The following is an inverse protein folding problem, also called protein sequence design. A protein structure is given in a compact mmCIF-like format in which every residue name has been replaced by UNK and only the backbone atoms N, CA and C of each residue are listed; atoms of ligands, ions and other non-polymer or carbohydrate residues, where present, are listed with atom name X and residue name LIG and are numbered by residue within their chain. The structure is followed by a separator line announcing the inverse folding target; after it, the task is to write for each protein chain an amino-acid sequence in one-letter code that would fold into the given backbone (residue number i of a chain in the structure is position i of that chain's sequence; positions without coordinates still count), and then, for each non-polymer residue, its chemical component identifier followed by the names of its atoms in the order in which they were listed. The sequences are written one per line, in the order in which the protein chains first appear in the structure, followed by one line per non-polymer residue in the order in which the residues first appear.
data_IF_742236229838
#
_entry.id   IF_742236229838
#
_cell.length_a   1.000
_cell.length_b   1.000
_cell.length_c   1.000
_cell.angle_alpha   90.00
_cell.angle_beta   90.00
_cell.angle_gamma   90.00
#
_symmetry.space_group_name_H-M   'P 1'
#
loop_
_entity.id
_entity.type
_entity.pdbx_description
1 polymer ?
#
# COMPACT_ATOMS: atom_id res chain seq x y z
N UNK A 1 -24.43 12.50 2.49
CA UNK A 1 -22.98 11.65 2.44
C UNK A 1 -22.17 12.83 2.90
N UNK A 2 -21.62 12.89 3.49
CA UNK A 2 -20.51 14.02 4.04
C UNK A 2 -19.29 13.50 3.17
N UNK A 3 -18.80 14.00 2.28
CA UNK A 3 -17.04 14.12 1.48
C UNK A 3 -16.43 14.08 2.86
N UNK A 4 -15.75 13.25 3.51
CA UNK A 4 -14.80 13.60 4.43
C UNK A 4 -13.46 14.39 3.71
N UNK A 5 -13.42 15.91 4.57
CA UNK A 5 -12.58 16.45 4.41
C UNK A 5 -11.13 16.05 4.53
N UNK A 6 -10.57 15.48 3.77
CA UNK A 6 -9.34 15.10 4.14
C UNK A 6 -8.24 16.45 4.03
N UNK A 7 -7.38 16.56 5.69
CA UNK A 7 -6.77 17.84 5.67
C UNK A 7 -5.61 17.72 4.76
N UNK A 8 -5.48 19.47 4.04
CA UNK A 8 -4.65 19.44 3.37
C UNK A 8 -2.93 19.19 3.28
N UNK A 9 -2.64 19.14 4.83
CA UNK A 9 -1.65 18.50 5.12
C UNK A 9 -1.30 17.12 4.59
N UNK A 10 -2.25 16.06 4.92
CA UNK A 10 -2.43 14.93 4.62
C UNK A 10 -2.15 14.29 3.37
N UNK A 11 -2.68 15.44 2.37
CA UNK A 11 -2.51 15.31 1.27
C UNK A 11 -1.44 15.78 0.64
N UNK A 12 -0.70 16.46 1.47
CA UNK A 12 0.46 17.06 0.54
C UNK A 12 1.61 16.44 1.03
N UNK A 13 1.42 15.53 1.94
CA UNK A 13 2.45 14.68 2.72
C UNK A 13 2.03 12.82 1.85
N UNK A 14 1.09 12.79 1.31
CA UNK A 14 0.98 11.64 0.62
C UNK A 14 1.59 11.76 -0.88
N UNK A 15 1.42 13.38 -1.00
CA UNK A 15 2.07 13.61 -2.36
C UNK A 15 3.62 13.26 -2.30
N UNK A 16 3.75 13.49 -0.94
CA UNK A 16 5.61 13.70 -0.94
C UNK A 16 5.76 12.00 -0.89
N UNK A 17 5.48 10.62 -0.05
CA UNK A 17 5.58 9.85 -0.24
C UNK A 17 5.57 9.09 -1.41
N UNK A 18 4.34 9.46 -2.23
CA UNK A 18 4.21 8.54 -3.27
C UNK A 18 5.15 9.24 -4.48
N UNK A 19 5.94 10.56 -4.61
CA UNK A 19 6.85 10.95 -5.48
C UNK A 19 8.34 10.16 -4.81
N UNK A 20 8.43 10.16 -3.40
CA UNK A 20 9.34 9.14 -3.10
C UNK A 20 9.79 7.93 -3.18
N UNK A 21 8.23 7.32 -3.19
CA UNK A 21 8.48 5.82 -3.58
C UNK A 21 8.73 5.58 -5.43
N UNK A 22 7.88 6.59 -5.97
CA UNK A 22 8.15 6.66 -7.33
C UNK A 22 9.69 6.94 -7.68
N UNK A 23 10.33 7.75 -7.22
CA UNK A 23 11.73 8.51 -7.36
C UNK A 23 12.53 6.69 -6.87
N UNK A 24 12.23 6.23 -6.32
CA UNK A 24 13.19 4.84 -5.71
C UNK A 24 12.34 3.84 -5.84
N UNK A 25 11.90 3.22 -7.25
CA UNK A 25 11.64 1.83 -7.34
C UNK A 25 12.28 0.92 -7.21
N UNK A 26 11.66 -0.06 -6.51
CA UNK A 26 12.30 -1.53 -6.24
C UNK A 26 11.35 -2.76 -7.00
N UNK A 27 11.79 -3.72 -7.16
CA UNK A 27 11.01 -4.86 -7.94
C UNK A 27 10.68 -5.70 -6.93
N UNK A 28 9.88 -6.68 -7.55
CA UNK A 28 9.16 -7.58 -6.40
C UNK A 28 10.38 -8.89 -5.51
N UNK A 29 9.98 -8.56 -4.55
CA UNK A 29 10.76 -9.33 -3.22
C UNK A 29 12.00 -8.39 -2.84
N UNK A 30 12.32 -7.37 -3.41
CA UNK A 30 13.65 -6.30 -3.66
C UNK A 30 13.02 -5.32 -2.59
N UNK A 31 11.81 -5.59 -2.31
CA UNK A 31 10.94 -3.63 -1.87
C UNK A 31 11.81 -3.29 -0.40
N UNK A 32 13.22 -3.57 -0.26
CA UNK A 32 13.79 -3.40 0.71
C UNK A 32 13.65 -1.92 1.83
N UNK A 33 13.50 -1.07 0.81
CA UNK A 33 13.68 0.50 0.89
C UNK A 33 12.11 0.65 1.19
N UNK A 34 11.51 0.60 0.39
CA UNK A 34 10.09 0.92 -0.12
C UNK A 34 9.45 0.37 1.66
N UNK A 35 9.43 -1.24 1.85
CA UNK A 35 8.94 -1.69 3.14
C UNK A 35 9.65 -0.89 4.05
N UNK A 36 10.97 -0.72 4.66
CA UNK A 36 11.55 0.06 5.86
C UNK A 36 10.82 1.25 5.69
N UNK A 37 9.90 2.20 4.61
CA UNK A 37 9.73 3.50 4.81
C UNK A 37 8.62 3.40 5.15
N UNK A 38 7.79 2.45 4.87
CA UNK A 38 6.34 1.91 5.06
C UNK A 38 6.06 1.74 6.87
N UNK A 39 7.22 1.05 7.00
CA UNK A 39 6.97 0.34 8.28
C UNK A 39 7.65 1.89 9.26
N UNK A 40 8.66 2.64 8.81
CA UNK A 40 8.67 3.70 9.73
C UNK A 40 7.28 4.52 9.68
N UNK A 41 6.94 5.08 8.88
CA UNK A 41 5.77 5.75 8.49
C UNK A 41 4.22 5.27 9.62
N UNK A 42 4.07 4.15 9.15
CA UNK A 42 2.82 3.16 10.28
C UNK A 42 3.16 3.27 12.12
N UNK A 43 4.33 3.07 12.43
CA UNK A 43 4.89 3.21 13.70
C UNK A 43 5.00 4.89 13.77
N UNK A 44 5.03 6.21 12.90
CA UNK A 44 5.27 7.44 13.80
C UNK A 44 3.31 7.50 13.91
N UNK A 45 2.43 7.14 13.03
CA UNK A 45 0.84 7.05 12.80
C UNK A 45 0.72 6.29 14.47
N UNK A 46 1.58 5.60 14.69
CA UNK A 46 1.08 4.97 16.36
C UNK A 46 0.38 3.23 15.91
N UNK A 47 0.64 2.70 14.97
CA UNK A 47 -0.19 1.34 14.43
C UNK A 47 1.12 0.62 15.23
N UNK A 48 0.70 -0.80 15.64
CA UNK A 48 1.69 -1.80 15.94
C UNK A 48 2.20 -2.53 14.36
N UNK A 49 3.13 -2.53 14.50
CA UNK A 49 3.75 -3.02 12.79
C UNK A 49 4.90 -4.12 12.96
N UNK A 50 4.33 -5.33 11.69
CA UNK A 50 4.95 -6.30 11.59
C UNK A 50 5.67 -6.07 10.32
N UNK A 51 6.75 -6.25 10.34
CA UNK A 51 7.65 -6.15 8.65
C UNK A 51 7.85 -8.25 8.87
N UNK A 52 8.69 -7.72 7.08
CA UNK A 52 8.99 -9.17 6.79
C UNK A 52 8.14 -10.37 6.85
N UNK A 53 6.49 -9.89 7.01
CA UNK A 53 6.06 -10.70 5.98
C UNK A 53 5.72 -11.92 4.56
N UNK A 54 6.09 -12.69 4.30
CA UNK A 54 6.06 -13.15 3.24
C UNK A 54 7.31 -12.48 2.44
N UNK A 55 8.61 -12.20 3.13
CA UNK A 55 10.17 -11.64 2.58
C UNK A 55 9.87 -10.22 2.85
N UNK A 56 9.16 -9.50 2.04
CA UNK A 56 9.31 -7.32 2.22
C UNK A 56 8.25 -7.16 2.48
N UNK A 57 6.88 -7.72 2.71
CA UNK A 57 6.02 -7.47 3.67
C UNK A 57 5.23 -6.76 4.29
N UNK A 58 4.56 -5.79 5.02
CA UNK A 58 4.61 -5.02 5.90
C UNK A 58 2.91 -5.28 6.18
N UNK A 59 2.71 -5.45 7.59
CA UNK A 59 1.50 -5.03 8.10
C UNK A 59 1.25 -4.33 9.73
N UNK A 60 0.10 -3.71 8.99
CA UNK A 60 0.30 -2.46 10.34
C UNK A 60 -1.13 -2.48 10.76
N UNK A 61 -1.43 -2.63 12.22
CA UNK A 61 -2.44 -2.79 12.85
C UNK A 61 -2.78 -1.88 13.84
N UNK A 62 -4.32 -0.90 13.37
CA UNK A 62 -4.49 -0.28 14.43
C UNK A 62 -5.96 -0.76 14.96
N UNK A 63 -5.97 -0.85 16.28
CA UNK A 63 -6.99 -1.05 17.24
C UNK A 63 -7.76 0.22 18.04
N UNK A 64 -9.17 0.12 17.92
CA UNK A 64 -9.89 1.33 18.51
C UNK A 64 -11.14 0.62 19.30
N UNK A 65 -10.88 0.71 20.62
CA UNK A 65 -11.97 0.30 21.52
C UNK A 65 -11.83 -1.17 21.68
N UNK A 66 -12.67 -2.07 22.15
CA UNK A 66 -12.44 -3.87 22.55
C UNK A 66 -13.17 -4.05 21.77
N UNK A 67 -13.86 -3.98 20.69
CA UNK A 67 -14.74 -4.86 19.26
C UNK A 67 -13.41 -5.69 19.04
N UNK A 68 -14.41 -6.68 18.27
CA UNK A 68 -13.38 -8.36 17.59
C UNK A 68 -13.39 -7.65 15.85
N UNK A 69 -14.64 -7.07 15.33
CA UNK A 69 -14.34 -6.65 14.28
C UNK A 69 -13.25 -6.35 13.41
N UNK A 70 -13.03 -6.65 12.31
CA UNK A 70 -11.77 -6.26 11.78
C UNK A 70 -12.12 -6.28 10.29
N UNK A 71 -11.25 -5.32 9.42
CA UNK A 71 -11.09 -5.11 8.14
C UNK A 71 -9.91 -4.57 7.66
N UNK A 72 -9.26 -5.60 6.93
CA UNK A 72 -8.23 -5.63 5.82
C UNK A 72 -8.20 -4.55 4.85
N UNK A 73 -7.00 -4.08 4.83
CA UNK A 73 -7.07 -2.98 3.33
C UNK A 73 -5.55 -3.46 2.84
N UNK A 74 -5.89 -3.60 1.31
CA UNK A 74 -4.15 -4.07 0.84
C UNK A 74 -4.07 -3.10 -0.44
N UNK A 75 -2.82 -2.60 -0.26
CA UNK A 75 -2.06 -2.21 -1.59
C UNK A 75 -1.03 -3.06 -1.62
N UNK A 76 -0.35 -2.76 -2.95
CA UNK A 76 1.04 -3.71 -3.59
C UNK A 76 2.06 -2.19 -3.24
N UNK A 77 3.59 -3.01 -3.10
CA UNK A 77 4.38 -2.24 -3.33
C UNK A 77 5.64 -2.05 -4.27
N UNK A 78 5.61 -3.14 -5.24
CA UNK A 78 6.59 -3.23 -6.08
C UNK A 78 6.70 -2.36 -7.37
N UNK A 79 7.31 -2.11 -8.09
CA UNK A 79 7.70 -1.83 -9.41
C UNK A 79 7.88 -2.44 -10.58
N UNK A 80 8.30 -2.43 -12.13
CA UNK A 80 8.55 -2.71 -13.22
C UNK A 80 9.83 -2.88 -13.56
N UNK A 81 10.37 -3.79 -14.35
CA UNK A 81 11.60 -2.93 -15.12
C UNK A 81 11.51 -2.82 -16.04
N UNK A 82 10.65 -1.51 -16.17
CA UNK A 82 10.68 -0.62 -17.05
C UNK A 82 11.24 0.83 -17.44
N UNK A 83 12.24 0.88 -18.49
CA UNK A 83 12.35 2.41 -18.31
C UNK A 83 11.61 3.49 -18.39
N UNK A 84 11.57 4.28 -17.30
CA UNK A 84 11.06 5.70 -17.58
C UNK A 84 11.09 6.49 -18.89
N UNK A 85 10.28 7.11 -19.63
CA UNK A 85 10.20 7.77 -20.74
C UNK A 85 9.91 9.46 -20.29
N UNK A 86 9.20 8.87 -19.32
CA UNK A 86 9.07 10.87 -18.76
C UNK A 86 10.28 11.48 -18.43
N UNK A 87 9.49 12.66 -18.03
CA UNK A 87 10.80 13.72 -17.48
C UNK A 87 10.08 14.56 -16.13
N UNK A 88 9.26 13.74 -15.23
CA UNK A 88 8.90 14.46 -13.74
C UNK A 88 9.94 14.56 -13.05
N UNK A 89 9.68 16.05 -12.17
CA UNK A 89 10.75 16.35 -11.13
C UNK A 89 11.23 14.91 -9.90
N UNK A 90 9.74 13.96 -10.08
CA UNK A 90 10.24 12.63 -8.98
C UNK A 90 10.46 11.53 -9.87
N UNK A 91 11.35 11.62 -11.55
CA UNK A 91 10.85 10.54 -12.28
C UNK A 91 12.09 9.11 -10.85
N UNK A 92 11.93 8.35 -11.65
CA UNK A 92 12.78 7.07 -11.06
C UNK A 92 14.29 7.52 -11.35
N UNK A 93 14.72 6.86 -9.86
CA UNK A 93 16.59 7.40 -9.85
C UNK A 93 17.18 6.03 -10.35
N UNK A 94 16.59 5.04 -11.06
CA UNK A 94 16.84 3.66 -10.81
C UNK A 94 16.86 3.32 -12.64
N UNK A 95 17.69 3.27 -12.95
CA UNK A 95 17.24 3.54 -14.70
C UNK A 95 17.05 1.74 -15.24
N UNK A 96 16.16 2.15 -16.17
CA UNK A 96 15.22 0.32 -16.24
C UNK A 96 13.94 0.28 -15.07
N UNK A 97 13.96 1.08 -13.90
CA UNK A 97 12.78 0.52 -13.32
C UNK A 97 12.12 1.74 -12.76
N UNK A 98 10.65 1.19 -13.32
CA UNK A 98 9.53 2.66 -12.38
C UNK A 98 8.19 2.10 -12.08
N UNK A 99 7.69 2.91 -11.08
CA UNK A 99 6.46 2.53 -10.91
C UNK A 99 5.15 2.67 -12.11
N UNK A 100 5.26 1.84 -12.93
CA UNK A 100 4.50 2.01 -14.39
C UNK A 100 3.03 1.58 -14.06
N UNK A 101 2.78 0.70 -13.08
CA UNK A 101 1.45 0.26 -12.82
C UNK A 101 0.70 0.72 -11.98
N UNK A 102 1.53 1.86 -11.33
CA UNK A 102 1.33 2.71 -9.71
C UNK A 102 0.88 2.55 -8.69
N UNK A 103 1.70 1.47 -8.28
CA UNK A 103 1.94 1.02 -6.82
C UNK A 103 2.14 2.07 -5.57
N UNK A 104 3.03 2.79 -6.02
CA UNK A 104 3.65 4.30 -5.24
C UNK A 104 2.15 4.87 -4.99
N UNK A 105 1.17 4.93 -6.04
CA UNK A 105 -0.16 6.15 -5.45
C UNK A 105 -0.87 4.42 -4.24
N UNK A 106 -0.76 3.63 -4.98
CA UNK A 106 -1.23 2.16 -3.97
C UNK A 106 -0.87 2.90 -2.61
N UNK A 107 0.08 2.27 -2.29
CA UNK A 107 0.94 2.50 -1.34
C UNK A 107 0.64 4.00 -0.39
N UNK A 108 0.91 5.18 -1.34
CA UNK A 108 0.36 6.44 -0.91
C UNK A 108 -1.11 6.44 0.24
N UNK A 109 -2.11 6.01 -0.95
CA UNK A 109 -3.16 5.97 -0.52
C UNK A 109 -3.45 5.44 0.76
N UNK A 110 -2.76 4.16 0.52
CA UNK A 110 -3.15 2.91 2.03
C UNK A 110 -2.39 4.06 3.22
N UNK A 111 -1.25 4.93 3.12
CA UNK A 111 -0.91 4.98 4.46
C UNK A 111 -1.38 6.28 4.58
N UNK A 112 -1.82 7.14 3.67
CA UNK A 112 -2.71 7.80 4.15
C UNK A 112 -4.00 7.60 4.95
N UNK A 113 -4.68 6.48 4.44
CA UNK A 113 -5.99 6.23 5.07
C UNK A 113 -5.69 5.29 6.43
N UNK A 114 -4.00 5.69 6.77
CA UNK A 114 -3.68 4.86 7.88
C UNK A 114 -3.46 5.82 9.34
N UNK A 115 -2.78 6.74 8.28
CA UNK A 115 -2.77 8.40 9.44
C UNK A 115 -4.12 8.76 9.72
N UNK A 116 -5.01 8.82 8.32
CA UNK A 116 -6.13 9.37 8.83
C UNK A 116 -7.01 8.40 9.97
N UNK A 117 -6.81 7.18 9.60
CA UNK A 117 -7.69 6.40 11.04
C UNK A 117 -7.07 6.67 12.07
N UNK A 118 -6.04 6.41 12.05
CA UNK A 118 -5.06 6.64 13.52
C UNK A 118 -5.40 8.09 13.94
N UNK A 119 -5.74 9.19 13.74
CA UNK A 119 -5.67 10.53 14.31
C UNK A 119 -7.73 10.91 14.44
N UNK A 120 -8.24 10.39 13.39
CA UNK A 120 -10.34 10.57 13.37
C UNK A 120 -10.30 9.46 13.07
N UNK A 121 -10.41 7.91 13.42
CA UNK A 121 -10.73 6.86 13.19
C UNK A 121 -12.02 6.97 14.33
N UNK A 122 -13.26 7.02 14.26
CA UNK A 122 -14.32 6.16 15.37
C UNK A 122 -14.95 4.69 14.94
N UNK A 123 -13.84 4.14 15.49
CA UNK A 123 -15.14 3.19 15.25
C UNK A 123 -14.09 1.56 16.20
N UNK A 124 -14.92 0.71 16.42
CA UNK A 124 -14.55 -0.42 17.10
C UNK A 124 -14.10 -1.48 17.11
N UNK A 125 -13.03 -1.83 16.96
CA UNK A 125 -12.57 -2.92 16.16
C UNK A 125 -11.22 -2.82 15.77
N UNK A 126 -10.70 -3.46 14.68
CA UNK A 126 -9.48 -3.84 14.29
C UNK A 126 -9.34 -2.89 12.74
N UNK A 127 -8.34 -2.13 12.38
CA UNK A 127 -8.15 -1.53 10.72
C UNK A 127 -6.33 -2.44 10.68
N UNK A 128 -6.59 -3.16 9.24
CA UNK A 128 -5.42 -3.83 9.51
C UNK A 128 -4.76 -3.58 7.73
N UNK A 129 -3.62 -2.98 7.46
CA UNK A 129 -2.81 -2.69 6.48
C UNK A 129 -1.95 -3.04 6.07
N UNK A 130 -2.31 -3.71 4.90
CA UNK A 130 -1.54 -4.93 4.28
C UNK A 130 -0.50 -4.44 3.25
N UNK A 131 0.70 -3.98 3.04
CA UNK A 131 1.70 -3.95 1.76
C UNK A 131 2.42 -4.96 1.48
N UNK A 132 1.64 -5.47 0.72
CA UNK A 132 1.62 -6.46 -0.36
C UNK A 132 3.44 -6.68 -0.84
N UNK A 133 4.27 -7.18 -1.10
CA UNK A 133 5.01 -7.18 -1.82
C UNK A 133 4.76 -8.03 -3.08
N UNK A 134 5.93 -7.98 -4.38
CA UNK A 134 6.10 -8.82 -5.41
C UNK A 134 4.16 -9.30 -5.95
N UNK A 135 3.90 -8.07 -6.48
CA UNK A 135 2.38 -8.07 -7.00
C UNK A 135 2.02 -8.62 -8.41
N UNK A 136 2.99 -7.88 -8.92
CA UNK A 136 3.42 -8.04 -10.72
C UNK A 136 3.63 -9.65 -11.23
N UNK A 137 4.10 -9.91 -10.16
CA UNK A 137 4.79 -11.51 -10.37
C UNK A 137 3.72 -12.50 -10.06
N UNK A 138 2.85 -12.30 -9.11
CA UNK A 138 1.36 -13.00 -8.62
C UNK A 138 2.06 -13.90 -7.51
N UNK A 139 3.19 -13.72 -7.46
CA UNK A 139 3.46 -14.34 -5.96
C UNK A 139 3.85 -13.75 -4.44
N UNK A 140 3.76 -12.81 -4.54
CA UNK A 140 3.01 -12.29 -3.00
C UNK A 140 2.27 -12.46 -2.26
N UNK A 141 1.02 -12.30 -2.78
CA UNK A 141 0.22 -12.70 -1.85
C UNK A 141 0.21 -13.86 -1.18
N UNK A 142 0.70 -15.00 -1.59
CA UNK A 142 0.35 -16.41 -1.61
C UNK A 142 1.96 -16.24 -0.41
N UNK A 143 3.37 -15.70 -0.92
CA UNK A 143 4.27 -15.81 0.25
C UNK A 143 3.70 -15.29 1.50
N UNK A 144 2.82 -14.30 1.68
CA UNK A 144 2.19 -13.64 2.70
C UNK A 144 1.64 -14.73 3.59
N UNK A 145 0.89 -15.26 2.98
CA UNK A 145 -0.71 -16.62 3.24
C UNK A 145 0.68 -17.45 3.51
N UNK A 146 1.35 -18.05 3.34
CA UNK A 146 2.16 -19.14 3.67
C UNK A 146 2.84 -18.52 5.03
N UNK A 147 3.53 -17.68 4.81
CA UNK A 147 3.95 -16.78 6.17
C UNK A 147 2.78 -16.92 7.33
N UNK A 148 1.46 -17.18 7.34
CA UNK A 148 0.55 -16.99 8.02
C UNK A 148 -0.53 -15.75 8.33
N UNK A 149 -0.18 -14.95 7.41
CA UNK A 149 -1.50 -13.49 7.09
C UNK A 149 -2.27 -13.43 7.81
N UNK A 150 -3.20 -14.67 7.41
CA UNK A 150 -4.91 -14.54 8.08
C UNK A 150 -4.30 -15.27 8.90
N UNK A 151 -3.92 -16.47 10.02
CA UNK A 151 -3.75 -16.92 10.97
C UNK A 151 -2.94 -15.73 11.95
N UNK A 152 -2.30 -14.83 11.99
CA UNK A 152 -1.79 -13.89 12.85
C UNK A 152 -2.75 -12.48 12.78
N UNK A 153 -2.93 -12.60 11.37
CA UNK A 153 -4.09 -11.33 11.32
C UNK A 153 -4.85 -11.24 10.53
N UNK A 154 -6.39 -12.09 11.60
CA UNK A 154 -7.66 -12.36 10.86
C UNK A 154 -7.91 -11.20 10.76
N UNK A 155 -8.87 -11.30 9.44
CA UNK A 155 -10.07 -10.40 9.30
C UNK A 155 -10.99 -10.86 8.64
N UNK A 156 -11.83 -9.71 9.21
CA UNK A 156 -13.86 -10.55 8.37
C UNK A 156 -14.11 -10.36 7.15
N UNK A 157 -13.46 -8.67 6.79
CA UNK A 157 -13.41 -8.71 5.41
C UNK A 157 -12.02 -7.89 4.80
N UNK A 158 -11.99 -7.55 3.95
CA UNK A 158 -10.70 -7.59 2.97
C UNK A 158 -11.27 -6.05 1.62
N UNK A 159 -10.27 -5.17 1.18
CA UNK A 159 -10.79 -4.19 0.48
C UNK A 159 -8.69 -4.30 -0.05
N UNK A 160 -9.27 -4.34 -0.98
CA UNK A 160 -7.98 -3.77 -2.11
C UNK A 160 -7.95 -2.93 -3.02
N UNK A 161 -6.76 -2.34 -3.28
CA UNK A 161 -6.48 -1.23 -4.49
C UNK A 161 -6.03 -2.25 -5.53
N UNK A 162 -6.72 -1.66 -7.18
CA UNK A 162 -5.43 -2.47 -7.66
C UNK A 162 -5.41 -1.33 -9.41
N UNK A 163 -5.21 -1.71 -10.13
CA UNK A 163 -4.83 -0.99 -11.03
C UNK A 163 -5.50 -1.60 -12.25
N UNK A 164 -6.74 -0.66 -12.81
CA UNK A 164 -7.46 -1.17 -13.61
C UNK A 164 -7.44 -0.80 -15.10
N UNK A 165 -5.84 -0.31 -15.39
CA UNK A 165 -5.64 -0.31 -16.94
C UNK A 165 -6.01 -1.19 -17.78
N UNK A 166 -5.64 -2.71 -17.29
CA UNK A 166 -6.37 -4.15 -18.56
C UNK A 166 -7.68 -3.96 -18.60
N UNK A 167 -8.74 -3.80 -17.64
CA UNK A 167 -10.28 -3.73 -17.81
C UNK A 167 -11.08 -2.11 -18.79
N UNK A 168 -9.77 -1.47 -19.21
CA UNK A 168 -10.45 -0.14 -20.01
C UNK A 168 -10.36 -0.50 -21.15
N UNK A 169 -9.22 -1.43 -21.95
CA UNK A 169 -9.00 -1.82 -23.07
C UNK A 169 -10.27 -3.00 -23.34
N UNK A 170 -11.00 -3.79 -22.39
CA UNK A 170 -11.86 -4.80 -22.68
C UNK A 170 -13.59 -4.14 -22.79
N UNK A 171 -13.29 -2.57 -21.63
CA UNK A 171 -15.10 -1.86 -22.24
C UNK A 171 -14.89 -1.50 -23.68
N UNK A 172 -13.70 -1.35 -24.47
CA UNK A 172 -13.93 -0.39 -25.75
C UNK A 172 -13.89 -1.55 -26.57
N UNK A 173 -13.68 -2.84 -26.12
CA UNK A 173 -14.50 -4.26 -27.35
C UNK A 173 -15.73 -4.32 -26.92
N UNK A 174 -16.33 -3.65 -25.75
CA UNK A 174 -17.79 -4.43 -25.63
C UNK A 174 -18.90 -3.14 -26.76
N UNK A 175 -18.64 -2.11 -27.51
CA UNK A 175 -18.98 -1.24 -28.00
C UNK A 175 -18.56 -1.68 -29.51
#
# INVERSE_FOLDING_TARGET
MTTSNIAPELVADMTGWRHDFHRHPELGFDEHRTSARVAELLREFGLEVHTGVGGTGVVGVLQRGNGEASVAFRADMDALPIAETGNPKWRSAHDGVMHACGHDGHSSMLLGAAAHLAQHGDFNGRAIFIFQPNEEHGLGAAAMIDDGLFTRFEADAAVSYTCLLYTSDAADDLI
#
